data_IF_818325784011
#
_entry.id   IF_818325784011
#
_cell.length_a   1.000
_cell.length_b   1.000
_cell.length_c   1.000
_cell.angle_alpha   90.00
_cell.angle_beta   90.00
_cell.angle_gamma   90.00
#
_symmetry.space_group_name_H-M   'P 1'
#
loop_
_entity.id
_entity.type
_entity.pdbx_description
1 polymer ?
#
# COMPACT_ATOMS: atom_id res chain seq x y z
N UNK A 1 -1.45 19.85 10.41
CA UNK A 1 -1.25 20.92 9.60
C UNK A 1 -2.53 21.15 9.57
N UNK A 2 -2.35 22.84 9.50
CA UNK A 2 -3.60 23.80 9.49
C UNK A 2 -3.31 24.82 7.98
N UNK A 3 -4.57 24.88 7.09
CA UNK A 3 -4.41 25.49 5.51
C UNK A 3 -5.51 26.39 6.02
N UNK A 4 -5.03 27.83 5.49
CA UNK A 4 -6.31 29.21 5.61
C UNK A 4 -7.04 28.73 4.43
N UNK A 5 -6.31 27.80 3.19
CA UNK A 5 -7.26 27.74 1.95
C UNK A 5 -6.36 26.80 1.35
N UNK A 6 -6.76 25.63 1.02
CA UNK A 6 -6.36 24.42 0.04
C UNK A 6 -6.60 24.38 -1.59
N UNK A 7 -6.31 24.34 -2.21
CA UNK A 7 -6.25 24.04 -3.19
C UNK A 7 -6.84 22.29 -3.79
N UNK A 8 -8.15 22.01 -4.12
CA UNK A 8 -8.83 20.99 -4.29
C UNK A 8 -9.32 20.75 -5.84
N UNK A 9 -9.13 19.52 -6.37
CA UNK A 9 -9.93 19.31 -7.64
C UNK A 9 -11.31 18.96 -7.57
N UNK A 10 -11.98 19.63 -7.99
CA UNK A 10 -13.48 19.95 -8.22
C UNK A 10 -13.75 19.64 -9.61
N UNK A 11 -15.37 19.65 -9.82
CA UNK A 11 -15.71 18.96 -10.79
C UNK A 11 -17.40 19.87 -10.86
N UNK A 12 -17.52 20.56 -12.55
CA UNK A 12 -18.51 21.19 -12.30
C UNK A 12 -19.25 20.76 -13.55
N UNK A 13 -20.59 20.66 -13.48
CA UNK A 13 -21.46 20.17 -14.99
C UNK A 13 -21.17 21.98 -15.64
N UNK A 14 -21.16 22.02 -17.05
CA UNK A 14 -21.23 23.14 -17.79
C UNK A 14 -22.79 23.35 -18.04
N UNK A 15 -24.08 24.53 -17.62
CA UNK A 15 -25.24 24.31 -17.85
C UNK A 15 -25.38 24.50 -19.48
N UNK A 16 -24.75 25.03 -20.12
CA UNK A 16 -24.88 24.83 -21.59
C UNK A 16 -24.75 23.35 -22.16
N UNK A 17 -23.79 22.55 -21.98
CA UNK A 17 -23.73 21.21 -22.50
C UNK A 17 -23.83 19.87 -21.59
N UNK A 18 -23.38 18.56 -21.75
CA UNK A 18 -23.99 17.38 -21.09
C UNK A 18 -22.10 17.56 -20.29
N UNK A 19 -21.35 18.64 -20.73
CA UNK A 19 -20.20 18.29 -20.47
C UNK A 19 -19.61 18.87 -18.81
N UNK A 20 -18.30 18.15 -18.48
CA UNK A 20 -17.93 18.45 -17.14
C UNK A 20 -16.83 18.98 -17.27
N UNK A 21 -16.86 19.85 -16.48
CA UNK A 21 -15.46 20.43 -16.06
C UNK A 21 -14.75 20.01 -14.79
N UNK A 22 -13.53 19.70 -15.16
CA UNK A 22 -12.89 19.44 -13.89
C UNK A 22 -11.89 20.74 -13.76
N UNK A 23 -12.07 21.33 -12.83
CA UNK A 23 -11.27 22.75 -12.18
C UNK A 23 -10.61 22.25 -10.63
N UNK A 24 -10.00 23.42 -10.48
CA UNK A 24 -9.27 23.49 -8.98
C UNK A 24 -10.33 24.66 -7.89
N UNK A 25 -10.92 24.22 -6.92
CA UNK A 25 -11.34 25.30 -6.29
C UNK A 25 -10.47 25.24 -4.81
N UNK A 26 -10.47 26.69 -4.26
CA UNK A 26 -10.15 27.08 -3.43
C UNK A 26 -11.02 26.00 -1.78
N UNK A 27 -10.04 25.95 -1.03
CA UNK A 27 -11.46 25.03 0.24
C UNK A 27 -10.28 26.07 1.40
N UNK A 28 -11.52 26.86 1.70
CA UNK A 28 -11.53 27.28 2.96
C UNK A 28 -11.19 26.70 4.17
N UNK A 29 -10.47 26.73 5.26
CA UNK A 29 -10.55 26.83 6.85
C UNK A 29 -10.05 24.91 6.40
N UNK A 30 -9.18 24.58 5.78
CA UNK A 30 -8.85 23.03 5.99
C UNK A 30 -7.85 22.86 6.95
N UNK A 31 -7.75 21.90 7.70
CA UNK A 31 -7.00 21.16 8.73
C UNK A 31 -7.17 19.55 8.03
N UNK A 32 -5.80 18.90 8.37
CA UNK A 32 -5.39 18.31 8.38
C UNK A 32 -4.44 17.48 9.72
N UNK A 33 -4.93 16.19 10.02
CA UNK A 33 -3.53 15.44 10.59
C UNK A 33 -3.52 14.10 10.33
N UNK A 34 -2.12 13.41 10.44
CA UNK A 34 -2.31 12.07 10.33
C UNK A 34 -1.43 12.02 11.37
N UNK A 35 -1.28 10.47 11.55
CA UNK A 35 -0.48 9.67 12.42
C UNK A 35 -0.18 7.96 12.11
N UNK A 36 0.76 7.80 12.35
CA UNK A 36 1.19 6.47 11.80
C UNK A 36 2.01 5.73 12.82
N UNK A 37 1.73 4.34 12.92
CA UNK A 37 2.28 3.70 14.12
C UNK A 37 2.96 2.36 13.44
N UNK A 38 4.43 2.26 13.26
CA UNK A 38 4.52 0.82 12.71
C UNK A 38 5.24 0.45 13.90
N UNK A 39 5.37 -1.69 14.20
CA UNK A 39 5.42 -2.03 14.84
C UNK A 39 6.25 -3.46 14.28
N UNK A 40 7.41 -3.89 14.92
CA UNK A 40 8.23 -4.89 13.66
C UNK A 40 8.96 -6.03 15.31
N UNK A 41 9.13 -7.39 15.03
CA UNK A 41 9.24 -8.10 15.83
C UNK A 41 9.96 -9.10 15.64
N UNK A 42 10.69 -9.99 16.20
CA UNK A 42 10.93 -11.34 15.86
C UNK A 42 10.72 -12.46 17.32
N UNK A 43 9.97 -13.38 17.13
CA UNK A 43 9.13 -14.07 18.04
C UNK A 43 9.47 -15.59 17.81
N UNK A 44 10.43 -16.06 18.21
CA UNK A 44 11.22 -17.25 17.45
C UNK A 44 10.66 -17.45 16.12
N UNK A 45 9.97 -18.00 15.84
CA UNK A 45 9.76 -18.38 14.23
C UNK A 45 8.99 -17.78 13.77
N UNK A 46 7.78 -16.55 14.07
CA UNK A 46 7.34 -15.64 13.26
C UNK A 46 7.82 -14.20 13.81
N UNK A 47 7.56 -13.45 12.28
CA UNK A 47 8.48 -12.21 12.38
C UNK A 47 7.24 -11.38 11.87
N UNK A 48 6.43 -10.73 12.98
CA UNK A 48 5.14 -9.27 12.45
C UNK A 48 5.72 -8.60 12.26
N UNK A 49 5.01 -7.69 11.04
CA UNK A 49 5.32 -6.39 10.83
C UNK A 49 3.59 -5.68 10.98
N UNK A 50 3.67 -4.91 11.83
CA UNK A 50 2.18 -4.19 11.77
C UNK A 50 2.79 -2.72 11.31
N UNK A 51 1.53 -1.68 10.49
CA UNK A 51 1.59 -0.23 10.18
C UNK A 51 0.31 -0.16 9.88
N UNK A 52 -0.07 0.71 10.88
CA UNK A 52 -1.19 1.47 11.01
C UNK A 52 -1.43 3.05 10.92
N UNK A 53 -2.22 3.46 10.11
CA UNK A 53 -1.69 4.64 9.56
C UNK A 53 -3.22 5.52 9.33
N UNK A 54 -3.58 6.90 10.35
CA UNK A 54 -4.62 7.39 10.43
C UNK A 54 -4.70 8.97 9.54
N UNK A 55 -5.50 9.28 8.81
CA UNK A 55 -5.24 10.05 8.39
C UNK A 55 -6.99 11.14 8.71
N UNK A 56 -7.07 12.59 9.08
CA UNK A 56 -8.28 13.31 9.72
C UNK A 56 -8.01 14.48 8.79
N UNK A 57 -8.85 14.79 7.41
CA UNK A 57 -9.20 15.84 7.39
C UNK A 57 -10.47 16.93 7.79
N UNK A 58 -10.26 18.11 7.87
CA UNK A 58 -11.85 18.71 8.77
C UNK A 58 -11.68 19.99 7.84
N UNK A 59 -13.20 19.93 6.88
CA UNK A 59 -13.11 21.42 6.44
C UNK A 59 -15.02 20.94 5.76
N UNK A 60 -15.54 21.84 5.46
CA UNK A 60 -17.02 22.06 4.94
C UNK A 60 -16.60 22.05 3.54
N UNK A 61 -17.83 21.51 2.51
CA UNK A 61 -17.43 22.38 1.38
C UNK A 61 -19.15 21.94 0.57
N UNK A 62 -19.79 23.28 0.03
CA UNK A 62 -20.44 22.77 0.08
C UNK A 62 -21.59 22.43 0.96
N UNK A 63 -21.79 22.74 2.66
CA UNK A 63 -22.54 22.42 3.24
C UNK A 63 -22.14 21.07 4.13
N UNK A 64 -21.36 20.26 3.20
CA UNK A 64 -21.14 19.22 3.28
C UNK A 64 -19.62 18.68 4.25
N UNK A 65 -20.23 18.35 5.16
CA UNK A 65 -18.73 17.82 6.14
C UNK A 65 -17.82 16.45 6.19
N UNK A 66 -16.19 16.90 5.60
CA UNK A 66 -15.45 16.28 5.26
C UNK A 66 -14.34 15.62 6.59
N UNK A 67 -14.92 14.75 7.63
CA UNK A 67 -14.38 14.99 8.87
C UNK A 67 -14.32 13.48 9.41
N UNK A 68 -14.77 12.62 8.21
CA UNK A 68 -14.35 10.83 8.67
C UNK A 68 -12.84 10.83 8.88
N UNK A 69 -12.31 10.34 10.02
CA UNK A 69 -10.82 9.69 9.50
C UNK A 69 -11.12 8.27 8.33
N UNK A 70 -9.79 8.48 7.51
CA UNK A 70 -9.39 6.96 6.67
C UNK A 70 -8.53 6.71 7.32
N UNK A 71 -8.60 5.03 7.83
CA UNK A 71 -7.43 4.37 8.24
C UNK A 71 -7.17 3.23 7.26
N UNK A 72 -5.89 3.32 7.37
CA UNK A 72 -5.19 2.44 6.28
C UNK A 72 -3.80 1.09 7.30
N UNK A 73 -3.96 -0.26 6.92
CA UNK A 73 -3.29 -0.80 7.80
C UNK A 73 -2.49 -1.74 7.01
N UNK A 74 -1.32 -2.33 7.42
CA UNK A 74 -0.92 -3.44 6.59
C UNK A 74 -0.38 -4.10 8.12
N UNK A 75 -0.48 -5.48 7.69
CA UNK A 75 0.01 -6.90 8.53
C UNK A 75 0.92 -7.57 7.82
N UNK A 76 2.33 -7.83 7.88
CA UNK A 76 3.21 -8.48 6.93
C UNK A 76 3.17 -9.71 7.91
N UNK A 77 2.95 -11.14 7.84
CA UNK A 77 3.33 -12.44 8.70
C UNK A 77 4.41 -12.83 8.13
N UNK A 78 5.64 -13.00 8.70
CA UNK A 78 6.42 -14.11 8.15
C UNK A 78 6.73 -15.49 9.36
N UNK A 79 6.30 -16.20 9.05
CA UNK A 79 6.72 -17.63 9.89
C UNK A 79 7.80 -18.27 8.97
N UNK A 80 9.03 -18.52 9.79
CA UNK A 80 9.98 -19.71 9.62
C UNK A 80 10.19 -21.12 10.14
N UNK A 81 9.35 -21.89 9.05
CA UNK A 81 8.82 -22.92 9.51
C UNK A 81 9.65 -24.14 9.72
N UNK A 82 11.04 -23.55 9.00
CA UNK A 82 12.55 -24.32 8.74
C UNK A 82 13.35 -24.04 8.60
N UNK A 83 14.53 -24.30 8.50
CA UNK A 83 15.93 -23.27 8.12
C UNK A 83 16.20 -23.13 6.50
N UNK A 84 14.76 -23.73 6.20
CA UNK A 84 14.56 -23.61 4.69
C UNK A 84 13.10 -23.61 3.85
N UNK A 85 12.41 -23.52 4.60
CA UNK A 85 11.18 -23.20 4.50
C UNK A 85 10.56 -22.01 5.35
N UNK A 86 9.79 -21.04 4.30
CA UNK A 86 9.47 -19.68 5.43
C UNK A 86 8.03 -19.46 4.39
N UNK A 87 6.85 -19.21 5.63
CA UNK A 87 5.69 -18.69 5.00
C UNK A 87 5.62 -17.60 5.27
N UNK A 88 4.99 -16.86 4.52
CA UNK A 88 4.11 -14.91 4.35
C UNK A 88 3.11 -15.09 4.07
N UNK A 89 1.82 -14.57 5.20
CA UNK A 89 0.52 -14.24 5.40
C UNK A 89 0.51 -12.64 5.70
N UNK A 90 0.18 -11.94 4.59
CA UNK A 90 -0.05 -10.45 4.43
C UNK A 90 -1.07 -10.00 4.77
N UNK A 91 -1.58 -9.06 4.99
CA UNK A 91 -3.25 -8.44 4.55
C UNK A 91 -2.85 -6.73 4.61
N UNK A 92 -3.66 -6.26 3.92
CA UNK A 92 -3.44 -4.82 3.93
C UNK A 92 -4.78 -3.68 3.46
N UNK A 93 -5.65 -2.97 4.14
CA UNK A 93 -6.52 -2.93 3.72
C UNK A 93 -6.91 -1.12 4.32
N UNK A 94 -8.31 -0.97 4.11
CA UNK A 94 -8.50 0.50 4.62
C UNK A 94 -9.81 0.15 5.23
N UNK A 95 -10.24 1.33 6.14
CA UNK A 95 -11.48 1.46 6.30
C UNK A 95 -12.40 2.16 5.99
N UNK A 96 -13.28 2.51 6.09
CA UNK A 96 -14.50 3.66 5.72
C UNK A 96 -13.79 5.52 6.09
N UNK A 97 -14.12 5.88 5.37
CA UNK A 97 -13.44 7.47 5.62
C UNK A 97 -13.61 8.09 4.63
N UNK A 98 -13.07 9.78 4.75
CA UNK A 98 -13.28 10.78 4.14
C UNK A 98 -11.88 10.75 3.60
N UNK A 99 -11.57 11.11 2.51
CA UNK A 99 -10.21 11.71 1.56
C UNK A 99 -10.63 12.35 0.80
N UNK A 100 -9.64 13.54 0.89
CA UNK A 100 -10.78 15.06 -0.10
C UNK A 100 -11.38 14.86 -0.33
N UNK A 101 -12.49 15.33 -1.51
CA UNK A 101 -13.98 15.63 -1.62
C UNK A 101 -14.61 13.57 -1.72
N UNK A 102 -14.11 12.67 -1.45
CA UNK A 102 -14.37 11.35 -1.63
C UNK A 102 -14.33 10.91 -0.57
N UNK A 103 -15.94 10.06 -0.26
CA UNK A 103 -16.18 8.82 0.37
C UNK A 103 -15.76 7.29 0.50
N UNK A 104 -14.50 7.24 1.20
CA UNK A 104 -14.26 5.42 0.78
C UNK A 104 -14.84 4.68 1.62
N UNK A 105 -15.34 3.47 1.06
CA UNK A 105 -15.98 2.44 1.77
C UNK A 105 -14.43 1.59 2.18
N UNK A 106 -14.67 0.80 2.99
CA UNK A 106 -13.82 -0.65 3.23
C UNK A 106 -13.39 -1.28 2.33
N UNK A 107 -11.79 -1.68 2.07
CA UNK A 107 -11.36 -2.51 1.12
C UNK A 107 -10.26 -3.75 2.19
N UNK A 108 -9.78 -4.68 1.68
CA UNK A 108 -8.96 -5.10 2.39
C UNK A 108 -8.75 -6.66 1.10
N UNK A 109 -7.01 -6.81 1.26
CA UNK A 109 -6.25 -7.92 0.13
C UNK A 109 -5.61 -8.66 1.60
N UNK A 110 -5.63 -9.92 0.75
CA UNK A 110 -4.65 -10.91 1.85
C UNK A 110 -3.82 -11.77 0.69
N UNK A 111 -2.67 -11.77 0.90
CA UNK A 111 -1.45 -12.18 0.09
C UNK A 111 -1.02 -13.28 0.82
N UNK A 112 -0.25 -14.77 -0.04
CA UNK A 112 0.12 -15.66 1.03
C UNK A 112 1.18 -16.07 0.00
N UNK A 113 2.45 -16.28 0.88
CA UNK A 113 3.69 -17.06 0.05
C UNK A 113 4.41 -18.03 0.98
N UNK A 114 4.71 -18.74 0.38
CA UNK A 114 5.75 -19.79 0.32
C UNK A 114 7.10 -19.84 -0.27
N UNK A 115 8.13 -19.86 0.58
CA UNK A 115 9.72 -19.63 0.04
C UNK A 115 10.75 -21.23 0.61
N UNK A 116 11.41 -21.70 -0.38
CA UNK A 116 12.00 -23.11 0.08
C UNK A 116 13.00 -23.06 -0.86
N UNK A 117 14.10 -23.10 0.12
CA UNK A 117 15.74 -23.29 -0.25
C UNK A 117 15.53 -25.08 -0.19
N UNK A 118 16.01 -25.70 -1.61
CA UNK A 118 16.30 -26.96 -1.69
C UNK A 118 17.56 -27.19 -1.80
N UNK A 119 17.50 -28.46 -2.21
CA UNK A 119 19.14 -29.18 -2.79
C UNK A 119 20.15 -28.75 -1.96
N UNK A 120 20.36 -28.74 -0.65
CA UNK A 120 21.82 -27.60 -0.15
C UNK A 120 21.59 -26.27 -0.85
N UNK A 121 20.43 -25.35 -0.94
CA UNK A 121 20.69 -24.15 -1.22
C UNK A 121 20.89 -23.95 -2.93
N UNK A 122 20.60 -24.93 -3.52
CA UNK A 122 21.00 -25.14 -5.26
C UNK A 122 19.29 -24.62 -5.80
N UNK A 123 18.44 -25.24 -5.15
CA UNK A 123 17.13 -24.76 -5.97
C UNK A 123 16.07 -24.00 -5.00
N UNK A 124 16.21 -22.59 -5.25
CA UNK A 124 14.88 -21.64 -4.41
C UNK A 124 13.70 -22.21 -5.65
N UNK A 125 12.61 -22.41 -4.51
CA UNK A 125 11.69 -22.12 -5.05
C UNK A 125 10.29 -21.40 -4.52
N UNK A 126 9.55 -20.29 -5.06
CA UNK A 126 8.87 -19.29 -4.52
C UNK A 126 7.40 -19.61 -4.86
N UNK A 127 6.17 -19.66 -4.40
CA UNK A 127 4.90 -19.39 -4.53
C UNK A 127 3.95 -18.71 -4.00
N UNK A 128 3.67 -17.86 -4.58
CA UNK A 128 3.18 -16.59 -3.95
C UNK A 128 1.66 -16.54 -4.49
N UNK A 129 0.52 -16.25 -3.95
CA UNK A 129 -1.37 -16.52 -4.14
C UNK A 129 -1.16 -14.85 -3.70
N UNK A 130 -2.19 -14.25 -4.98
CA UNK A 130 -2.16 -12.95 -4.63
C UNK A 130 -3.83 -13.15 -4.52
N UNK A 131 -4.35 -11.83 -3.48
CA UNK A 131 -5.98 -11.72 -3.17
C UNK A 131 -6.67 -13.46 -2.99
N UNK A 132 -5.69 -13.99 -1.78
CA UNK A 132 -6.64 -15.14 -1.72
C UNK A 132 -8.03 -15.19 -1.65
N UNK A 133 -8.57 -14.40 -0.93
CA UNK A 133 -10.01 -14.16 -0.76
C UNK A 133 -10.43 -13.69 -1.62
N UNK A 134 -10.30 -12.88 -2.75
CA UNK A 134 -10.73 -12.47 -3.88
C UNK A 134 -11.41 -11.04 -3.55
N UNK A 135 -10.95 -10.18 -2.20
CA UNK A 135 -11.57 -9.37 -1.79
C UNK A 135 -11.34 -7.78 -1.89
N UNK A 136 -10.11 -7.66 -3.05
CA UNK A 136 -9.45 -6.24 -3.50
C UNK A 136 -10.57 -5.87 -4.62
N UNK A 137 -11.02 -4.71 -3.71
CA UNK A 137 -12.36 -3.64 -4.36
C UNK A 137 -11.87 -2.25 -3.96
N UNK A 138 -11.61 -1.15 -4.97
CA UNK A 138 -11.64 -0.46 -4.74
C UNK A 138 -13.39 0.60 -5.35
N UNK A 139 -13.85 0.82 -4.14
CA UNK A 139 -15.21 1.25 -3.81
C UNK A 139 -14.92 2.83 -3.13
N UNK A 140 -15.60 3.95 -4.09
CA UNK A 140 -15.64 5.49 -3.66
C UNK A 140 -16.98 5.98 -4.08
N UNK A 141 -17.17 7.51 -3.51
CA UNK A 141 -17.99 7.91 -4.28
C UNK A 141 -18.21 9.54 -3.64
N UNK A 142 -18.17 10.35 -4.65
CA UNK A 142 -18.10 11.58 -4.68
C UNK A 142 -19.43 12.37 -5.13
N UNK A 143 -19.49 13.22 -4.06
CA UNK A 143 -20.54 14.46 -4.33
C UNK A 143 -19.64 15.98 -4.57
N UNK A 144 -19.87 16.38 -5.64
CA UNK A 144 -19.20 17.66 -5.30
C UNK A 144 -20.07 18.68 -6.61
N UNK A 145 -20.25 19.82 -5.97
CA UNK A 145 -21.12 20.63 -6.63
C UNK A 145 -22.91 19.78 -6.80
N UNK A 146 -23.49 19.79 -8.16
CA UNK A 146 -24.60 19.08 -8.71
C UNK A 146 -23.99 17.44 -8.87
N UNK A 147 -23.02 16.99 -9.00
CA UNK A 147 -21.73 16.40 -9.99
C UNK A 147 -22.14 15.06 -8.49
N UNK A 148 -22.81 13.61 -8.78
CA UNK A 148 -22.08 12.76 -8.02
C UNK A 148 -21.79 11.79 -9.06
N UNK A 149 -20.80 11.02 -8.56
CA UNK A 149 -19.95 9.91 -9.23
C UNK A 149 -19.63 9.07 -8.03
N UNK A 150 -19.31 7.60 -8.49
CA UNK A 150 -18.87 6.64 -7.91
C UNK A 150 -18.07 5.93 -8.67
N UNK A 151 -17.22 5.05 -8.37
CA UNK A 151 -16.47 3.74 -8.12
C UNK A 151 -16.74 2.50 -7.75
N UNK A 152 -16.91 1.82 -8.63
CA UNK A 152 -16.71 0.39 -7.65
C UNK A 152 -16.31 -0.73 -8.81
N UNK A 153 -15.14 -0.70 -8.36
CA UNK A 153 -14.35 -1.57 -9.42
C UNK A 153 -13.52 -3.01 -8.49
N UNK A 154 -13.35 -4.05 -8.80
CA UNK A 154 -13.52 -5.52 -8.43
C UNK A 154 -12.23 -5.25 -9.43
N UNK A 155 -10.82 -5.48 -8.69
CA UNK A 155 -9.20 -5.52 -9.36
C UNK A 155 -9.50 -7.43 -9.49
N UNK A 156 -8.82 -7.00 -10.83
CA UNK A 156 -8.19 -8.36 -11.06
C UNK A 156 -6.92 -8.52 -10.53
N UNK A 157 -7.19 -9.27 -9.46
CA UNK A 157 -5.57 -8.95 -8.29
C UNK A 157 -5.35 -10.68 -8.18
N UNK A 158 -6.15 -11.24 -8.63
CA UNK A 158 -6.19 -12.79 -7.85
C UNK A 158 -5.29 -13.58 -9.09
N UNK A 159 -4.02 -14.30 -8.44
CA UNK A 159 -3.42 -14.67 -8.71
C UNK A 159 -2.36 -15.92 -7.87
N UNK A 160 -1.55 -16.77 -8.98
CA UNK A 160 -0.95 -17.73 -8.43
C UNK A 160 0.62 -17.30 -9.37
N UNK A 161 1.76 -17.60 -8.67
CA UNK A 161 3.06 -16.73 -8.97
C UNK A 161 3.49 -18.53 -8.63
N UNK A 162 4.13 -18.95 -9.46
CA UNK A 162 5.44 -20.10 -8.96
C UNK A 162 7.18 -19.88 -9.79
N UNK A 163 7.65 -19.82 -9.62
CA UNK A 163 8.79 -19.13 -9.46
C UNK A 163 10.14 -20.05 -8.98
N UNK A 164 10.99 -20.48 -10.28
CA UNK A 164 12.12 -21.20 -9.69
C UNK A 164 13.71 -20.69 -10.06
N UNK A 165 14.11 -20.99 -9.17
CA UNK A 165 15.72 -20.59 -9.35
C UNK A 165 16.58 -22.04 -9.09
N UNK A 166 17.34 -22.16 -10.28
CA UNK A 166 18.29 -23.37 -9.69
C UNK A 166 19.90 -22.61 -9.78
N UNK A 167 20.73 -22.80 -9.01
CA UNK A 167 22.42 -22.21 -9.04
C UNK A 167 23.25 -23.61 -9.28
N UNK A 168 23.59 -23.66 -10.74
CA UNK A 168 24.17 -24.71 -11.07
C UNK A 168 25.32 -25.00 -10.26
N UNK A 169 26.22 -23.73 -10.00
CA UNK A 169 27.49 -23.46 -9.85
C UNK A 169 27.98 -22.67 -8.54
N UNK A 170 27.26 -22.49 -7.54
CA UNK A 170 27.68 -21.60 -6.30
C UNK A 170 29.10 -21.60 -6.00
N UNK A 171 30.17 -21.02 -7.01
CA UNK A 171 31.06 -21.27 -6.41
C UNK A 171 30.87 -19.31 -5.54
N UNK A 172 31.40 -19.71 -4.01
CA UNK A 172 31.55 -18.96 -3.24
C UNK A 172 32.70 -17.71 -4.04
N UNK A 173 32.52 -16.53 -4.08
CA UNK A 173 33.86 -16.13 -4.69
C UNK A 173 34.39 -15.56 -3.50
N UNK A 174 35.63 -16.57 -3.41
CA UNK A 174 36.92 -16.43 -2.50
C UNK A 174 37.71 -14.91 -2.81
N UNK A 175 37.09 -14.27 -4.03
CA UNK A 175 37.47 -12.91 -3.93
C UNK A 175 37.44 -12.15 -2.53
N UNK A 176 38.24 -11.80 -2.17
CA UNK A 176 38.08 -11.09 -0.82
C UNK A 176 39.10 -10.09 -1.64
N UNK A 177 38.22 -9.01 -2.25
CA UNK A 177 38.68 -7.91 -3.27
C UNK A 177 39.68 -7.35 -1.80
N UNK A 178 41.14 -7.45 -2.76
CA UNK A 178 42.17 -6.68 -2.00
C UNK A 178 42.18 -5.25 -2.39
N UNK A 179 41.48 -4.79 -1.00
CA UNK A 179 41.67 -3.36 -0.79
C UNK A 179 43.11 -2.67 -1.60
N UNK A 180 43.14 -1.80 -2.68
CA UNK A 180 43.99 -1.51 -3.05
C UNK A 180 44.03 0.52 -2.07
N UNK A 181 44.48 -0.12 -1.03
CA UNK A 181 44.49 1.33 -0.12
C UNK A 181 45.86 1.85 0.03
N UNK A 182 46.99 1.35 -1.27
CA UNK A 182 47.91 2.33 -1.14
C UNK A 182 48.29 2.60 -2.71
N UNK A 183 47.43 3.48 -3.22
CA UNK A 183 47.33 4.04 -4.73
C UNK A 183 46.78 5.30 -4.44
N UNK A 184 46.35 5.51 -3.19
CA UNK A 184 45.17 7.31 -3.03
C UNK A 184 46.31 8.26 -2.86
N UNK A 185 47.90 7.91 -2.17
CA UNK A 185 48.85 8.52 -1.39
C UNK A 185 49.50 9.25 -2.34
N UNK A 186 49.52 9.41 -3.77
CA UNK A 186 49.81 10.11 -4.30
C UNK A 186 49.04 11.06 -6.26
N UNK A 187 49.01 11.85 -5.31
CA UNK A 187 48.61 12.90 -6.22
C UNK A 187 47.98 14.08 -5.28
#
# INVERSE_FOLDING_TARGET
TWYKNSLMRTTKKLESTSAMLFTTENIPHYREWSATVSYSSTIKFWRPKIEMSVFKQIFTYHGRNYNKPYFCYELDNLFRLSKHVNLSFDIWGTAAGNLYLSDFKPSFRTDSGLNASLLKNKLAVWIKISDLFNTDKERWSSHINDVYYSKNRKLDTRGVMLQLRYSFNPQRSKYKGRATSSEIIRL
#
